data_IF_533271030412
#
_entry.id   IF_533271030412
#
_cell.length_a   1.000
_cell.length_b   1.000
_cell.length_c   1.000
_cell.angle_alpha   90.00
_cell.angle_beta   90.00
_cell.angle_gamma   90.00
#
_symmetry.space_group_name_H-M   'P 1'
#
loop_
_entity.id
_entity.type
_entity.pdbx_description
1 polymer ?
#
# COMPACT_ATOMS: atom_id res chain seq x y z
N UNK A 1 45.64 -0.80 15.86
CA UNK A 1 44.06 -0.44 16.03
C UNK A 1 43.13 -0.68 14.93
N UNK A 2 42.32 -2.22 14.83
CA UNK A 2 41.23 -2.56 13.84
C UNK A 2 40.65 -1.24 13.65
N UNK A 3 40.38 -0.38 12.62
CA UNK A 3 39.37 0.44 12.86
C UNK A 3 37.64 -0.38 12.27
N UNK A 4 37.05 0.11 12.86
CA UNK A 4 35.66 -0.62 12.76
C UNK A 4 34.93 -0.42 11.94
N UNK A 5 34.69 -1.22 11.00
CA UNK A 5 34.33 -1.49 9.78
C UNK A 5 33.05 -0.36 9.68
N UNK A 6 32.21 -0.23 10.96
CA UNK A 6 31.27 0.68 11.12
C UNK A 6 31.49 2.01 11.04
N UNK A 7 32.77 2.68 10.80
CA UNK A 7 33.56 3.81 10.83
C UNK A 7 34.24 4.30 9.54
N UNK A 8 33.97 3.42 8.61
CA UNK A 8 34.29 3.15 7.41
C UNK A 8 33.91 4.01 6.28
N UNK A 9 34.10 5.04 5.54
CA UNK A 9 33.25 5.69 4.12
C UNK A 9 31.95 4.83 3.64
N UNK A 10 31.71 3.54 3.89
CA UNK A 10 30.78 2.80 3.95
C UNK A 10 29.30 3.00 4.98
N UNK A 11 29.55 3.94 5.86
CA UNK A 11 28.44 4.33 6.74
C UNK A 11 27.86 5.16 6.59
N UNK A 12 27.95 5.96 4.91
CA UNK A 12 27.31 6.92 4.35
C UNK A 12 26.58 6.19 3.51
N UNK A 13 26.24 4.78 3.40
CA UNK A 13 25.28 4.13 2.94
C UNK A 13 23.93 3.58 4.21
N UNK A 14 25.07 3.26 5.07
CA UNK A 14 24.01 3.44 6.43
C UNK A 14 22.89 4.57 7.02
N UNK A 15 23.89 5.69 6.84
CA UNK A 15 23.45 6.80 7.23
C UNK A 15 21.84 7.07 6.07
N UNK A 16 22.48 7.07 4.93
CA UNK A 16 21.94 7.25 3.80
C UNK A 16 20.59 6.97 3.45
N UNK A 17 20.47 5.31 3.64
CA UNK A 17 19.95 4.28 3.97
C UNK A 17 18.62 5.32 5.46
N UNK A 18 19.10 5.33 6.22
CA UNK A 18 18.28 5.66 7.72
C UNK A 18 17.89 7.03 6.94
N UNK A 19 18.12 7.91 6.65
CA UNK A 19 17.59 9.20 6.03
C UNK A 19 16.26 9.00 5.33
N UNK A 20 16.50 8.05 4.06
CA UNK A 20 16.16 7.84 3.19
C UNK A 20 14.70 7.30 3.71
N UNK A 21 14.54 6.30 4.58
CA UNK A 21 13.61 5.57 5.74
C UNK A 21 13.29 6.77 6.04
N UNK A 22 13.47 7.32 6.30
CA UNK A 22 12.64 8.63 7.39
C UNK A 22 11.94 9.84 6.25
N UNK A 23 12.88 10.10 5.29
CA UNK A 23 11.56 10.75 4.31
C UNK A 23 10.81 9.93 3.64
N UNK A 24 11.05 9.01 3.42
CA UNK A 24 10.05 8.08 3.08
C UNK A 24 8.81 7.73 3.19
N UNK A 25 8.83 7.93 4.51
CA UNK A 25 7.79 7.50 5.81
C UNK A 25 7.34 8.66 5.88
N UNK A 26 7.89 9.86 6.19
CA UNK A 26 7.26 11.27 5.82
C UNK A 26 6.46 11.60 4.45
N UNK A 27 6.99 10.93 3.40
CA UNK A 27 6.39 11.19 2.10
C UNK A 27 4.82 10.33 2.24
N UNK A 28 5.04 8.73 2.58
CA UNK A 28 4.10 7.75 3.16
C UNK A 28 2.89 8.66 3.78
N UNK A 29 3.19 9.47 4.46
CA UNK A 29 2.05 9.95 5.79
C UNK A 29 1.90 11.33 4.83
N UNK A 30 2.31 12.14 3.49
CA UNK A 30 1.76 12.99 3.05
C UNK A 30 1.00 12.48 1.22
N UNK A 31 0.81 10.90 1.24
CA UNK A 31 0.19 10.55 0.34
C UNK A 31 -0.84 10.26 0.07
N UNK A 32 -1.82 10.75 -0.63
CA UNK A 32 -3.34 10.41 -0.77
C UNK A 32 -3.70 8.83 -0.72
N UNK A 33 -4.40 8.31 0.13
CA UNK A 33 -5.18 6.96 0.98
C UNK A 33 -3.69 6.63 2.09
N UNK A 34 -2.59 7.39 2.41
CA UNK A 34 -2.55 6.69 3.69
C UNK A 34 -4.14 6.71 4.94
N UNK A 35 -3.48 5.51 5.81
CA UNK A 35 -4.69 5.31 6.82
C UNK A 35 -4.41 5.90 8.10
N UNK A 36 -4.82 7.34 7.63
CA UNK A 36 -4.11 8.38 8.89
C UNK A 36 -4.70 8.22 10.14
N UNK A 37 -6.13 7.49 10.28
CA UNK A 37 -7.00 7.16 11.41
C UNK A 37 -5.94 6.38 12.41
N UNK A 38 -4.72 5.82 11.93
CA UNK A 38 -4.19 4.78 12.36
C UNK A 38 -2.56 5.13 12.76
N UNK A 39 -2.32 4.99 14.16
CA UNK A 39 -0.83 5.76 14.01
C UNK A 39 0.28 4.59 13.49
N UNK A 40 1.42 4.66 12.84
CA UNK A 40 2.28 3.81 12.83
C UNK A 40 2.50 2.67 13.72
N UNK A 41 2.79 2.70 15.00
CA UNK A 41 2.88 2.10 15.97
C UNK A 41 1.60 0.82 16.52
N UNK A 42 0.25 1.25 15.88
CA UNK A 42 -0.73 0.29 16.00
C UNK A 42 -0.94 -0.56 14.72
N UNK A 43 -0.33 0.13 13.51
CA UNK A 43 -0.41 -1.21 12.84
C UNK A 43 -0.22 -2.65 12.56
N UNK A 44 0.90 -3.17 13.49
CA UNK A 44 0.75 -5.00 13.77
C UNK A 44 -0.44 -5.40 14.42
N UNK A 45 -1.08 -4.62 15.27
CA UNK A 45 -2.13 -4.94 15.99
C UNK A 45 -3.14 -4.41 15.19
N UNK A 46 -3.63 -3.58 14.24
CA UNK A 46 -4.94 -3.34 13.34
C UNK A 46 -4.17 -4.76 12.30
N UNK A 47 -3.36 -4.93 11.90
CA UNK A 47 -3.35 -6.77 10.98
C UNK A 47 -3.50 -7.65 12.11
N UNK A 48 -2.97 -7.66 13.08
CA UNK A 48 -3.36 -9.05 13.67
C UNK A 48 -5.09 -9.08 14.12
N UNK A 49 -6.12 -8.28 14.70
CA UNK A 49 -7.41 -7.80 14.35
C UNK A 49 -7.98 -8.13 13.17
N UNK A 50 -7.23 -7.91 11.91
CA UNK A 50 -7.68 -8.10 10.32
C UNK A 50 -7.84 -9.39 10.43
N UNK A 51 -6.35 -10.29 10.61
CA UNK A 51 -6.24 -11.90 10.23
C UNK A 51 -7.25 -12.09 10.73
N UNK A 52 -7.59 -12.55 12.60
CA UNK A 52 -8.47 -12.90 13.50
C UNK A 52 -9.99 -12.62 13.02
N UNK A 53 -10.39 -11.55 12.36
CA UNK A 53 -11.58 -11.61 12.18
C UNK A 53 -11.91 -11.92 10.90
N UNK A 54 -11.31 -12.43 9.59
CA UNK A 54 -10.83 -12.23 8.15
C UNK A 54 -11.14 -13.98 8.01
N UNK A 55 -10.05 -14.31 8.49
CA UNK A 55 -9.31 -15.69 7.61
C UNK A 55 -10.70 -16.84 8.40
N UNK A 56 -11.33 -16.68 9.67
CA UNK A 56 -12.27 -17.52 9.61
C UNK A 56 -13.81 -17.37 8.92
N UNK A 57 -13.67 -16.51 7.97
CA UNK A 57 -15.05 -16.16 6.99
C UNK A 57 -14.78 -17.13 6.10
N UNK A 58 -14.02 -17.99 5.83
CA UNK A 58 -14.23 -18.66 4.74
C UNK A 58 -14.44 -18.20 3.08
N UNK A 59 -13.80 -16.83 2.93
CA UNK A 59 -15.10 -16.37 1.63
C UNK A 59 -13.42 -15.90 0.67
N UNK A 60 -13.61 -14.67 0.02
CA UNK A 60 -12.40 -14.65 -1.24
C UNK A 60 -11.73 -13.49 -0.43
N UNK A 61 -11.51 -13.16 0.85
CA UNK A 61 -11.08 -12.30 1.48
C UNK A 61 -9.98 -13.57 2.33
N UNK A 62 -10.16 -15.26 2.68
CA UNK A 62 -9.55 -15.50 3.30
C UNK A 62 -8.20 -16.28 2.05
N UNK A 63 -9.26 -16.43 0.95
CA UNK A 63 -8.27 -16.97 -0.10
C UNK A 63 -7.32 -16.08 -0.53
N UNK A 64 -7.35 -14.46 -0.03
CA UNK A 64 -6.99 -13.55 -0.46
C UNK A 64 -5.45 -13.71 0.82
N UNK A 65 -5.40 -13.48 1.92
CA UNK A 65 -4.68 -13.84 2.97
C UNK A 65 -4.07 -14.99 2.74
N UNK A 66 -4.89 -16.12 2.57
CA UNK A 66 -3.65 -17.42 2.18
C UNK A 66 -2.70 -17.67 0.99
N UNK A 67 -3.20 -16.64 -0.28
CA UNK A 67 -2.50 -16.67 -1.18
C UNK A 67 -1.38 -15.59 -0.92
N UNK A 68 -1.07 -14.08 0.06
CA UNK A 68 -0.48 -13.40 0.66
C UNK A 68 0.13 -14.23 1.11
N UNK A 69 -0.18 -15.43 2.37
CA UNK A 69 0.62 -16.11 3.12
C UNK A 69 1.50 -17.43 2.49
N UNK A 70 0.94 -17.60 1.33
CA UNK A 70 1.81 -18.62 0.35
C UNK A 70 3.04 -17.75 -0.27
N UNK A 71 2.73 -16.74 -0.78
CA UNK A 71 3.42 -15.77 -1.61
C UNK A 71 4.78 -15.56 -0.65
N UNK A 72 4.54 -14.81 0.60
CA UNK A 72 5.88 -14.77 1.85
C UNK A 72 6.51 -16.05 2.18
N UNK A 73 5.85 -17.12 2.05
CA UNK A 73 6.62 -18.65 1.92
C UNK A 73 7.72 -18.99 1.24
N UNK A 74 7.20 -18.68 -0.07
CA UNK A 74 7.89 -18.62 -1.46
C UNK A 74 9.31 -17.71 -1.51
N UNK A 75 8.81 -16.56 -1.10
CA UNK A 75 9.60 -15.51 -1.25
C UNK A 75 11.16 -15.96 0.06
N UNK A 76 10.35 -16.27 1.21
CA UNK A 76 11.34 -16.62 2.41
C UNK A 76 12.18 -17.72 1.87
N UNK A 77 11.37 -19.10 1.10
CA UNK A 77 12.43 -20.10 0.86
C UNK A 77 13.43 -19.94 -0.64
N UNK A 78 12.85 -18.70 -1.19
CA UNK A 78 14.25 -18.34 -2.33
C UNK A 78 14.70 -18.06 -1.68
N UNK A 79 14.99 -16.48 -0.80
CA UNK A 79 15.62 -15.73 -0.20
C UNK A 79 16.89 -16.98 0.73
N UNK A 80 16.13 -17.48 1.60
CA UNK A 80 16.83 -18.50 2.32
C UNK A 80 17.58 -19.65 1.98
N UNK A 81 17.09 -19.91 1.21
CA UNK A 81 17.58 -20.92 0.14
C UNK A 81 18.68 -20.32 -1.11
N UNK A 82 18.38 -19.35 -1.35
CA UNK A 82 19.33 -18.53 -2.15
C UNK A 82 20.67 -18.30 -1.22
N UNK A 83 20.67 -18.08 0.26
CA UNK A 83 21.57 -17.92 0.69
C UNK A 83 22.49 -19.42 1.29
N UNK A 84 21.46 -20.05 1.71
CA UNK A 84 22.04 -21.25 2.21
C UNK A 84 22.92 -22.01 0.93
N UNK A 85 22.47 -22.08 -0.69
CA UNK A 85 23.24 -22.85 -1.47
C UNK A 85 24.09 -21.59 -2.07
N UNK A 86 24.58 -20.14 -1.47
CA UNK A 86 24.88 -19.30 -2.56
C UNK A 86 24.34 -19.06 -4.04
N UNK A 87 23.42 -18.78 -3.89
CA UNK A 87 22.71 -18.69 -5.29
C UNK A 87 22.80 -17.15 -6.03
N UNK A 88 22.99 -16.22 -4.65
CA UNK A 88 23.82 -15.30 -4.57
C UNK A 88 24.58 -14.57 -5.55
N UNK A 89 25.89 -15.58 -5.26
CA UNK A 89 27.04 -15.21 -6.08
C UNK A 89 27.10 -15.96 -7.19
N UNK A 90 26.56 -16.77 -7.57
CA UNK A 90 26.57 -17.41 -9.07
C UNK A 90 25.07 -16.74 -9.81
N UNK A 91 23.99 -16.73 -9.56
CA UNK A 91 22.50 -16.04 -10.53
C UNK A 91 22.69 -14.41 -9.85
N UNK A 92 23.18 -13.56 -10.84
CA UNK A 92 22.81 -12.26 -10.64
C UNK A 92 21.56 -11.47 -10.45
N UNK A 93 20.42 -12.04 -11.42
CA UNK A 93 19.22 -11.74 -11.14
C UNK A 93 18.33 -12.29 -10.11
N UNK A 94 19.31 -13.24 -9.47
CA UNK A 94 18.46 -14.05 -8.18
C UNK A 94 17.84 -13.05 -7.32
N UNK A 95 18.99 -11.82 -6.65
CA UNK A 95 18.62 -10.82 -5.48
C UNK A 95 17.18 -9.81 -6.50
N UNK A 96 17.34 -9.28 -7.50
CA UNK A 96 16.49 -8.56 -7.68
C UNK A 96 15.10 -9.16 -8.09
N UNK A 97 15.18 -10.55 -8.49
CA UNK A 97 14.06 -11.15 -8.06
C UNK A 97 13.43 -10.74 -6.95
N UNK A 98 14.20 -11.41 -5.68
CA UNK A 98 13.70 -11.63 -4.34
C UNK A 98 13.72 -10.35 -3.47
N UNK A 99 14.19 -9.07 -4.07
CA UNK A 99 13.89 -7.62 -3.87
C UNK A 99 12.26 -7.37 -4.41
N UNK A 100 12.38 -7.60 -6.00
CA UNK A 100 11.15 -7.29 -6.39
C UNK A 100 9.73 -7.90 -5.73
N UNK A 101 9.86 -9.46 -5.81
CA UNK A 101 9.02 -9.87 -4.78
C UNK A 101 8.56 -9.93 -3.76
N UNK A 102 9.71 -9.30 -2.81
CA UNK A 102 9.51 -8.42 -1.42
C UNK A 102 8.57 -7.50 -1.55
N UNK A 103 9.01 -6.69 -2.24
CA UNK A 103 8.44 -5.61 -2.21
C UNK A 103 7.10 -5.44 -2.48
N UNK A 104 6.54 -6.27 -3.28
CA UNK A 104 5.06 -6.88 -3.99
C UNK A 104 4.36 -7.36 -2.79
N UNK A 105 5.38 -8.22 -2.19
CA UNK A 105 4.11 -8.84 -0.97
C UNK A 105 4.31 -7.70 0.05
N UNK A 106 5.09 -7.05 0.54
CA UNK A 106 4.73 -6.20 1.15
C UNK A 106 3.59 -4.94 0.89
N UNK A 107 3.66 -4.88 -0.39
CA UNK A 107 2.79 -3.67 -0.77
C UNK A 107 1.67 -4.38 -0.77
N UNK A 108 1.20 -5.76 -0.87
CA UNK A 108 0.48 -6.35 -0.92
C UNK A 108 -0.32 -6.93 0.67
N UNK A 109 0.55 -7.17 1.51
CA UNK A 109 0.34 -6.90 2.98
C UNK A 109 -0.34 -6.01 3.51
N UNK A 110 0.50 -4.27 3.01
CA UNK A 110 -0.29 -3.04 3.45
C UNK A 110 -1.38 -3.19 3.11
N UNK A 111 -1.76 -3.45 1.50
CA UNK A 111 -2.88 -2.87 0.83
C UNK A 111 -4.17 -3.96 1.15
N UNK A 112 -4.11 -5.15 2.13
CA UNK A 112 -4.78 -5.86 2.75
C UNK A 112 -5.09 -5.74 3.98
N UNK A 113 -3.93 -5.26 4.46
CA UNK A 113 -4.33 -4.31 6.09
C UNK A 113 -5.07 -3.45 6.21
N UNK A 114 -4.53 -2.43 4.90
CA UNK A 114 -5.65 -0.75 4.94
C UNK A 114 -6.41 -0.90 4.11
N UNK A 115 -7.27 -1.91 3.26
CA UNK A 115 -7.69 -2.36 2.22
C UNK A 115 -8.51 -1.01 1.35
N UNK A 116 -9.39 -0.36 2.64
CA UNK A 116 -10.39 0.71 2.16
C UNK A 116 -9.68 1.79 1.53
N UNK A 117 -9.11 2.10 2.45
CA UNK A 117 -7.50 3.35 2.23
C UNK A 117 -7.03 3.18 0.72
N UNK A 118 -6.06 1.75 0.62
CA UNK A 118 -5.62 1.46 -0.61
C UNK A 118 -6.61 1.50 -1.66
N UNK A 119 -7.83 1.01 -1.71
CA UNK A 119 -8.27 0.72 -2.98
C UNK A 119 -9.08 2.03 -3.08
N UNK A 120 -8.91 2.70 -2.42
CA UNK A 120 -9.63 4.46 -2.26
C UNK A 120 -8.42 5.39 -3.07
N UNK A 121 -7.43 4.68 -2.33
CA UNK A 121 -5.96 5.53 -3.68
C UNK A 121 -4.77 4.73 -2.79
N UNK A 122 -4.10 3.90 -3.93
CA UNK A 122 -3.33 2.98 -3.62
C UNK A 122 -1.91 3.43 -3.25
N UNK A 123 -1.98 4.39 -4.03
CA UNK A 123 0.08 5.33 -4.28
C UNK A 123 0.95 5.95 -3.26
N UNK A 124 -0.06 5.22 -2.16
CA UNK A 124 0.80 5.27 -0.91
C UNK A 124 1.64 4.29 -0.30
N UNK A 125 1.07 3.11 -0.57
CA UNK A 125 2.19 2.08 -0.43
C UNK A 125 3.39 2.22 -1.04
N UNK A 126 3.89 3.06 -2.50
CA UNK A 126 4.69 2.91 -2.95
C UNK A 126 6.00 3.55 -1.98
N UNK A 127 5.71 4.70 -1.50
CA UNK A 127 7.10 5.17 -0.58
C UNK A 127 6.81 4.03 0.99
N UNK A 128 5.72 3.53 0.86
CA UNK A 128 5.40 2.99 2.33
C UNK A 128 6.82 1.75 2.45
N UNK A 129 7.00 1.28 1.01
CA UNK A 129 7.29 -0.24 0.53
C UNK A 129 8.87 0.27 0.52
N UNK A 130 9.02 1.81 -0.17
CA UNK A 130 10.52 2.71 -0.30
C UNK A 130 11.28 2.34 1.35
N UNK A 131 10.32 3.30 2.48
CA UNK A 131 10.91 3.13 3.57
C UNK A 131 11.10 2.22 4.16
N UNK A 132 10.48 0.61 4.04
CA UNK A 132 10.34 -0.36 4.64
C UNK A 132 12.18 -0.81 3.99
N UNK A 133 12.05 -0.40 2.71
CA UNK A 133 13.23 -1.65 2.07
C UNK A 133 14.44 -0.35 2.38
N UNK A 134 14.24 0.94 2.72
CA UNK A 134 15.02 1.57 3.05
C UNK A 134 16.00 1.21 4.44
N UNK A 135 14.78 0.64 5.48
CA UNK A 135 14.77 0.61 6.91
C UNK A 135 15.33 -1.30 6.61
N UNK A 136 15.64 -2.17 5.71
CA UNK A 136 16.12 -3.25 5.49
C UNK A 136 17.86 -3.13 5.27
N UNK A 137 17.97 -1.89 4.65
CA UNK A 137 19.33 -1.41 4.03
C UNK A 137 20.29 -1.41 5.51
N UNK A 138 19.54 -0.53 6.27
CA UNK A 138 20.33 -0.47 7.79
C UNK A 138 20.23 -1.17 8.27
N UNK A 139 19.10 -2.44 8.62
CA UNK A 139 19.51 -3.69 9.17
C UNK A 139 20.76 -4.14 8.37
N UNK A 140 20.47 -4.46 6.84
CA UNK A 140 22.15 -5.02 6.29
C UNK A 140 23.17 -4.38 6.85
N UNK A 141 23.20 -3.37 6.83
CA UNK A 141 24.49 -2.24 7.24
C UNK A 141 25.08 -2.95 8.73
N UNK A 142 23.88 -2.86 9.61
CA UNK A 142 24.30 -3.13 10.97
C UNK A 142 24.37 -4.84 11.33
N UNK A 143 23.79 -5.50 10.65
CA UNK A 143 23.54 -6.92 10.91
C UNK A 143 24.36 -7.83 9.90
N UNK A 144 24.57 -7.50 8.79
CA UNK A 144 25.33 -8.13 7.72
C UNK A 144 26.59 -8.45 7.46
N UNK A 145 27.38 -9.46 7.35
CA UNK A 145 28.77 -8.98 6.95
C UNK A 145 29.56 -9.30 5.34
N UNK A 146 28.16 -9.11 4.06
CA UNK A 146 28.82 -9.39 3.08
C UNK A 146 29.44 -8.31 2.42
N UNK A 147 28.90 -6.79 3.03
CA UNK A 147 28.97 -5.65 2.55
C UNK A 147 30.79 -5.37 2.71
N UNK A 148 31.25 -6.51 3.75
CA UNK A 148 32.27 -5.77 4.41
C UNK A 148 33.38 -5.53 3.85
N UNK A 149 33.88 -6.65 2.30
CA UNK A 149 34.79 -6.81 1.05
C UNK A 149 34.44 -6.12 0.45
N UNK A 150 33.28 -5.23 0.19
CA UNK A 150 32.65 -4.41 -0.96
C UNK A 150 33.05 -2.91 -1.48
N UNK A 151 33.68 -2.81 -2.57
CA UNK A 151 34.15 -1.92 -2.66
C UNK A 151 33.10 -0.63 -2.37
N UNK A 152 33.17 0.93 -1.70
CA UNK A 152 32.04 1.92 -1.46
C UNK A 152 31.06 1.87 -2.30
N UNK A 153 31.67 2.06 -4.08
CA UNK A 153 30.55 2.40 -5.20
C UNK A 153 29.89 1.26 -5.73
N UNK A 154 30.26 0.23 -5.29
CA UNK A 154 29.39 -1.55 -5.47
C UNK A 154 28.25 -1.32 -4.32
N UNK A 155 28.84 -1.09 -3.36
CA UNK A 155 27.71 -0.93 -2.30
C UNK A 155 26.48 0.40 -2.16
N UNK A 156 26.97 1.11 -3.26
CA UNK A 156 25.99 2.02 -3.35
C UNK A 156 25.10 1.67 -4.33
N UNK A 157 25.25 1.10 -5.07
CA UNK A 157 25.45 0.87 -6.49
C UNK A 157 24.06 -0.30 -6.41
N UNK A 158 24.61 -1.17 -5.64
CA UNK A 158 23.70 -2.36 -5.04
C UNK A 158 22.75 -2.08 -4.31
N UNK A 159 23.12 -1.20 -3.21
CA UNK A 159 21.65 -0.90 -1.77
C UNK A 159 20.73 0.86 -2.98
N UNK A 160 20.93 0.99 -4.01
CA UNK A 160 20.36 1.69 -5.22
C UNK A 160 19.24 1.17 -6.30
N UNK A 161 19.44 -0.05 -6.23
CA UNK A 161 19.07 -1.12 -7.36
C UNK A 161 18.37 -1.65 -6.74
N UNK A 162 18.41 -2.48 -5.83
CA UNK A 162 17.74 -2.82 -4.47
C UNK A 162 16.73 -2.11 -4.14
N UNK A 163 16.35 -1.06 -3.62
CA UNK A 163 15.73 -0.41 -3.13
C UNK A 163 14.56 0.13 -4.47
N UNK A 164 15.39 0.17 -5.64
CA UNK A 164 14.19 0.78 -7.28
C UNK A 164 13.80 -0.64 -7.39
N UNK A 165 14.06 -1.67 -7.26
CA UNK A 165 13.33 -3.03 -7.84
C UNK A 165 12.41 -3.80 -6.08
N UNK A 166 12.79 -3.35 -5.21
CA UNK A 166 11.92 -3.52 -4.17
C UNK A 166 10.70 -2.37 -4.49
N UNK A 167 10.81 -1.31 -4.96
CA UNK A 167 9.77 -0.18 -5.20
C UNK A 167 8.97 -0.52 -6.36
N UNK A 168 9.73 -1.07 -7.22
CA UNK A 168 9.03 -1.59 -8.63
C UNK A 168 7.41 -2.25 -8.34
N UNK A 169 8.29 -3.57 -7.62
CA UNK A 169 6.98 -4.46 -7.04
C UNK A 169 5.77 -3.49 -6.49
N UNK A 170 6.04 -2.74 -5.39
CA UNK A 170 5.18 -2.17 -4.91
C UNK A 170 4.25 -1.14 -5.79
N UNK A 171 5.18 -0.63 -6.98
CA UNK A 171 4.11 0.29 -8.05
C UNK A 171 3.42 -0.62 -9.08
N UNK A 172 3.63 -2.16 -9.09
CA UNK A 172 3.04 -3.26 -9.67
C UNK A 172 1.80 -2.94 -9.36
N UNK A 173 1.79 -3.36 -7.84
CA UNK A 173 0.72 -3.95 -6.66
C UNK A 173 -0.07 -2.51 -6.86
N UNK A 174 0.42 -1.41 -6.73
CA UNK A 174 -0.83 -0.30 -6.65
C UNK A 174 -1.18 -0.12 -7.92
N UNK A 175 -0.79 -0.03 -8.88
CA UNK A 175 -1.06 -0.24 -10.70
C UNK A 175 -2.20 -1.53 -11.10
N UNK A 176 -2.25 -2.41 -10.11
CA UNK A 176 -3.27 -3.80 -10.08
C UNK A 176 -4.53 -3.58 -8.71
N UNK A 177 -3.83 -2.80 -7.96
CA UNK A 177 -4.96 -2.45 -7.07
C UNK A 177 -6.07 -1.04 -7.42
N UNK A 178 -5.45 -0.28 -8.60
CA UNK A 178 -6.33 0.61 -9.21
C UNK A 178 -7.10 0.10 -10.26
N UNK A 179 -6.56 -1.17 -11.13
CA UNK A 179 -7.21 -1.87 -12.06
C UNK A 179 -8.87 -2.76 -11.77
N UNK A 180 -8.36 -3.41 -10.40
CA UNK A 180 -8.97 -4.16 -9.37
C UNK A 180 -10.29 -3.04 -9.26
N UNK A 181 -10.49 -2.04 -8.44
CA UNK A 181 -11.26 -0.58 -8.56
C UNK A 181 -11.73 -0.39 -9.59
N UNK A 182 -11.27 0.27 -10.58
CA UNK A 182 -11.75 0.33 -12.05
C UNK A 182 -12.87 -0.75 -12.45
N UNK A 183 -12.91 -2.37 -12.23
CA UNK A 183 -13.14 -3.15 -12.66
C UNK A 183 -14.73 -3.26 -11.55
N UNK A 184 -14.65 -3.31 -10.37
CA UNK A 184 -15.62 -3.35 -9.54
C UNK A 184 -16.64 -2.29 -9.03
N UNK A 185 -15.95 -0.83 -9.82
CA UNK A 185 -16.70 0.50 -9.56
C UNK A 185 -17.51 0.73 -11.31
N UNK A 186 -17.21 -0.02 -12.20
CA UNK A 186 -17.75 0.11 -13.94
C UNK A 186 -19.54 -0.59 -13.81
N UNK A 187 -19.94 -1.80 -13.09
CA UNK A 187 -21.28 -2.06 -13.01
C UNK A 187 -22.02 -0.94 -12.83
N UNK A 188 -21.78 -0.16 -11.77
CA UNK A 188 -22.97 0.57 -10.86
C UNK A 188 -22.52 1.99 -11.67
N UNK A 189 -21.85 2.44 -12.46
CA UNK A 189 -22.20 3.35 -13.32
C UNK A 189 -23.10 3.09 -14.76
N UNK A 190 -22.83 1.94 -14.99
CA UNK A 190 -23.72 1.05 -16.26
C UNK A 190 -25.49 1.39 -15.71
N UNK A 191 -25.84 0.82 -15.16
CA UNK A 191 -26.84 1.17 -13.99
C UNK A 191 -27.65 2.22 -14.04
N UNK A 192 -27.27 2.99 -14.09
CA UNK A 192 -27.35 4.67 -13.49
C UNK A 192 -27.80 5.20 -14.59
N UNK A 193 -27.77 4.73 -15.70
CA UNK A 193 -27.96 5.02 -17.50
C UNK A 193 -29.18 5.64 -17.85
N UNK A 194 -30.42 5.18 -17.55
CA UNK A 194 -31.43 5.45 -18.11
C UNK A 194 -32.42 6.77 -17.11
N UNK A 195 -32.03 7.59 -18.22
CA UNK A 195 -32.59 8.76 -17.92
C UNK A 195 -34.86 8.29 -18.12
N UNK A 196 -35.46 8.11 -17.30
CA UNK A 196 -36.85 7.80 -17.69
C UNK A 196 -37.20 9.23 -17.93
N UNK A 197 -37.22 9.37 -19.50
CA UNK A 197 -38.60 10.22 -20.23
C UNK A 197 -39.58 10.42 -19.59
N UNK A 198 -39.94 10.88 -18.54
CA UNK A 198 -41.53 11.01 -18.16
C UNK A 198 -42.18 11.92 -19.33
N UNK A 199 -42.97 11.32 -19.88
CA UNK A 199 -43.75 12.14 -21.21
C UNK A 199 -44.70 12.63 -20.64
N UNK A 200 -44.61 13.07 -19.41
CA UNK A 200 -45.89 14.49 -19.30
C UNK A 200 -46.34 15.45 -20.46
N UNK A 201 -47.30 14.81 -20.70
CA UNK A 201 -48.47 15.05 -22.19
C UNK A 201 -49.65 15.56 -20.81
N UNK A 202 -49.52 16.45 -20.49
CA UNK A 202 -50.71 17.36 -20.19
C UNK A 202 -51.47 18.64 -20.95
N UNK A 203 -52.42 18.13 -21.27
CA UNK A 203 -53.08 19.47 -22.21
C UNK A 203 -54.26 20.34 -20.98
N UNK A 204 -54.37 21.73 -20.94
CA UNK A 204 -55.18 22.48 -20.14
C UNK A 204 -56.30 22.25 -20.06
N UNK A 205 -57.62 22.39 -19.37
CA UNK A 205 -58.36 23.06 -19.06
C UNK A 205 -58.19 24.42 -18.19
N UNK A 206 -59.22 25.25 -18.72
CA UNK A 206 -58.97 26.31 -17.71
C UNK A 206 -60.46 26.76 -17.04
N UNK A 207 -60.63 27.21 -15.88
CA UNK A 207 -61.44 27.66 -15.18
C UNK A 207 -61.08 27.56 -13.26
N UNK A 208 -60.90 28.89 -13.17
CA UNK A 208 -62.13 29.89 -12.83
C UNK A 208 -62.90 29.88 -11.38
N UNK A 209 -62.41 30.08 -9.97
CA UNK A 209 -63.43 30.30 -9.61
C UNK A 209 -62.95 30.69 -7.86
N UNK A 210 -62.38 31.56 -7.57
CA UNK A 210 -62.52 32.71 -6.20
C UNK A 210 -63.63 31.81 -5.71
N UNK A 211 -62.51 31.98 -4.07
CA UNK A 211 -63.23 32.49 -2.91
C UNK A 211 -62.71 32.23 -1.92
N UNK A 212 -62.15 33.32 -1.08
CA UNK A 212 -61.69 34.37 -0.17
C UNK A 212 -62.41 33.89 1.36
N UNK A 213 -61.83 33.51 1.98
CA UNK A 213 -62.23 33.35 3.59
C UNK A 213 -60.85 33.62 4.29
N UNK A 214 -60.15 34.89 4.83
CA UNK A 214 -61.01 35.50 6.52
C UNK A 214 -59.74 35.23 7.38
N UNK A 215 -58.88 35.62 7.88
CA UNK A 215 -58.20 35.81 9.14
C UNK A 215 -58.49 34.45 10.60
N UNK A 216 -57.55 34.14 10.72
CA UNK A 216 -57.17 34.51 11.94
C UNK A 216 -55.69 33.78 12.53
N UNK A 217 -55.00 34.69 13.09
CA UNK A 217 -53.94 34.48 14.69
C UNK A 217 -54.72 35.74 15.67
N UNK A 218 -54.29 34.62 16.92
CA UNK A 218 -53.09 34.74 17.70
C UNK A 218 -52.87 33.46 18.49
N UNK A 219 -51.91 32.70 19.18
CA UNK A 219 -51.64 33.48 20.71
C UNK A 219 -50.12 33.13 20.84
N UNK A 220 -49.47 34.00 21.47
CA UNK A 220 -48.10 33.29 22.28
C UNK A 220 -48.54 33.51 23.40
N UNK A 221 -48.51 32.43 24.46
CA UNK A 221 -48.20 32.12 25.67
C UNK A 221 -47.36 31.22 26.24
N UNK A 222 -45.72 31.37 26.99
CA UNK A 222 -45.27 30.45 27.73
C UNK A 222 -44.58 28.68 27.79
#
# INVERSE_FOLDING_TARGET
>A
MATSQYLSPKLVVGVGSLLLALAATWATARTSGYPDRHALRSWPAVLAGRLRREVPRRNSLTAAWGALAGWSLLVSVLHFGGVLYNVYTVVPWWDLLTHAMGGFGVAALLGLTFRRSTLRAPLWVVPAVLAIGAGFEVYEFLFKRFWHHWTLGFYIEDTVIDLVVNTSGAVVFALAARGYRRRIAAPVSAAAGDPVVVADGDGAPAGDDTESVETDEPDRSR
#
